data_IF_306269095264
#
_entry.id   IF_306269095264
#
_cell.length_a   1.000
_cell.length_b   1.000
_cell.length_c   1.000
_cell.angle_alpha   90.00
_cell.angle_beta   90.00
_cell.angle_gamma   90.00
#
_symmetry.space_group_name_H-M   'P 1'
#
loop_
_entity.id
_entity.type
_entity.pdbx_description
1 polymer ?
#
# COMPACT_ATOMS: atom_id res chain seq x y z
N UNK A 1 15.46 32.01 -26.73
CA UNK A 1 15.42 30.80 -26.68
C UNK A 1 14.40 31.00 -26.14
N UNK A 2 13.46 30.30 -27.15
CA UNK A 2 11.81 29.48 -26.51
C UNK A 2 11.96 28.38 -25.71
N UNK A 3 10.79 28.50 -24.58
CA UNK A 3 11.09 27.14 -23.60
C UNK A 3 10.79 25.95 -24.78
N UNK A 4 11.13 24.84 -24.47
CA UNK A 4 10.72 23.22 -24.83
C UNK A 4 9.02 23.16 -24.77
N UNK A 5 8.40 22.76 -26.04
CA UNK A 5 6.85 22.51 -26.04
C UNK A 5 7.00 20.84 -25.25
N UNK A 6 6.20 20.93 -24.18
CA UNK A 6 6.22 19.58 -23.01
C UNK A 6 5.00 19.44 -23.24
N UNK A 7 4.78 18.48 -24.12
CA UNK A 7 2.67 18.19 -24.68
C UNK A 7 2.74 17.55 -23.07
N UNK A 8 1.33 18.42 -22.35
CA UNK A 8 0.77 17.57 -21.16
C UNK A 8 0.48 16.44 -21.23
N UNK A 9 1.02 15.55 -19.98
CA UNK A 9 0.62 14.08 -20.33
C UNK A 9 -1.06 13.72 -20.20
N UNK A 10 -1.73 13.16 -21.17
CA UNK A 10 -3.13 12.38 -21.43
C UNK A 10 -3.59 12.27 -19.83
N UNK A 11 -4.43 12.80 -19.47
CA UNK A 11 -4.82 12.90 -18.08
C UNK A 11 -5.96 12.07 -17.43
N UNK A 12 -6.32 11.19 -18.64
CA UNK A 12 -7.40 10.38 -19.00
C UNK A 12 -7.15 8.96 -18.37
N UNK A 13 -6.24 8.53 -17.41
CA UNK A 13 -6.38 7.49 -16.59
C UNK A 13 -7.52 7.08 -16.55
N UNK A 14 -8.26 5.98 -16.22
CA UNK A 14 -9.76 5.57 -15.67
C UNK A 14 -9.23 5.08 -14.32
N UNK A 15 -8.81 6.06 -13.84
CA UNK A 15 -8.75 6.07 -12.11
C UNK A 15 -9.74 6.09 -11.37
N UNK A 16 -10.03 5.09 -10.62
CA UNK A 16 -11.79 5.25 -9.73
C UNK A 16 -11.18 6.21 -8.43
N UNK A 17 -11.91 6.75 -8.39
CA UNK A 17 -11.68 8.55 -7.41
C UNK A 17 -12.86 8.20 -6.11
N UNK A 18 -13.13 6.72 -6.52
CA UNK A 18 -13.72 6.46 -4.99
C UNK A 18 -13.41 5.82 -3.90
N UNK A 19 -14.12 6.17 -2.68
CA UNK A 19 -12.90 5.57 -1.44
C UNK A 19 -13.05 4.09 -1.83
N UNK A 20 -11.81 3.42 -0.93
CA UNK A 20 -11.49 2.32 -0.86
C UNK A 20 -12.65 1.26 -0.54
N UNK A 21 -12.84 -0.26 -1.09
CA UNK A 21 -13.90 -0.80 -0.25
C UNK A 21 -13.53 -1.72 0.05
N UNK A 22 -14.63 -2.37 0.87
CA UNK A 22 -14.23 -3.65 1.76
C UNK A 22 -13.91 -4.56 1.07
N UNK A 23 -14.47 -5.19 -0.22
CA UNK A 23 -14.29 -5.91 -1.29
C UNK A 23 -12.84 -6.11 -1.60
N UNK A 24 -12.13 -4.77 -2.35
CA UNK A 24 -11.15 -4.86 -2.62
C UNK A 24 -9.82 -4.82 -1.44
N UNK A 25 -10.00 -4.78 -0.22
CA UNK A 25 -9.28 -4.66 0.51
C UNK A 25 -8.42 -6.27 0.62
N UNK A 26 -10.10 -7.16 1.05
CA UNK A 26 -10.26 -8.35 1.23
C UNK A 26 -10.06 -9.30 0.17
N UNK A 27 -9.43 -8.77 -1.23
CA UNK A 27 -9.23 -9.18 -2.04
C UNK A 27 -7.75 -9.34 -1.99
N UNK A 28 -7.04 -7.74 -1.76
CA UNK A 28 -5.93 -7.41 -1.37
C UNK A 28 -4.82 -8.70 -0.63
N UNK A 29 -5.46 -8.59 0.59
CA UNK A 29 -5.20 -9.40 1.84
C UNK A 29 -5.14 -10.79 1.36
N UNK A 30 -5.81 -11.42 0.51
CA UNK A 30 -5.68 -13.06 -0.19
C UNK A 30 -4.65 -13.01 -1.08
N UNK A 31 -4.37 -12.02 -1.75
CA UNK A 31 -3.37 -12.00 -2.64
C UNK A 31 -1.96 -11.87 -2.19
N UNK A 32 -1.68 -11.57 -0.61
CA UNK A 32 -0.35 -11.24 -0.20
C UNK A 32 0.21 -12.44 -0.26
N UNK A 33 1.62 -12.41 -0.40
CA UNK A 33 2.19 -13.35 -0.32
C UNK A 33 2.51 -13.91 1.05
N UNK A 34 2.73 -15.34 1.00
CA UNK A 34 3.03 -15.92 2.22
C UNK A 34 4.79 -16.25 2.37
N UNK A 35 5.18 -16.40 3.36
CA UNK A 35 6.79 -16.60 3.43
C UNK A 35 7.64 -14.83 3.18
N UNK A 36 6.99 -14.22 3.10
CA UNK A 36 7.85 -13.23 3.18
C UNK A 36 8.25 -12.48 4.72
N UNK A 37 9.57 -11.75 4.77
CA UNK A 37 9.79 -10.85 5.69
C UNK A 37 9.00 -9.89 6.60
N UNK A 38 8.66 -9.69 7.84
CA UNK A 38 7.69 -8.82 8.60
C UNK A 38 8.66 -7.85 7.99
N UNK A 39 7.86 -6.44 8.34
CA UNK A 39 8.34 -4.98 8.39
C UNK A 39 8.62 -5.32 9.62
N UNK A 40 9.40 -3.55 9.95
CA UNK A 40 9.53 -3.53 11.44
C UNK A 40 8.71 -3.38 12.45
N UNK A 41 7.62 -3.86 12.44
CA UNK A 41 6.02 -3.91 12.97
C UNK A 41 6.14 -5.64 13.58
N UNK A 42 7.30 -6.52 12.50
CA UNK A 42 6.92 -7.43 12.77
C UNK A 42 5.34 -8.31 12.81
N UNK A 43 4.64 -7.36 12.07
CA UNK A 43 3.21 -8.34 11.32
C UNK A 43 3.75 -9.04 9.88
N UNK A 44 3.60 -10.32 10.10
CA UNK A 44 3.88 -11.14 8.66
C UNK A 44 2.21 -11.11 7.91
N UNK A 45 2.62 -11.28 7.06
CA UNK A 45 1.53 -11.72 6.27
C UNK A 45 0.33 -12.25 6.55
N UNK A 46 0.72 -13.47 6.77
CA UNK A 46 0.65 -14.60 7.62
C UNK A 46 -0.86 -13.78 9.04
N UNK A 47 -0.31 -13.22 9.85
CA UNK A 47 -1.34 -12.70 10.60
C UNK A 47 -2.35 -11.95 9.63
N UNK A 48 -1.90 -10.93 8.94
CA UNK A 48 -3.21 -10.34 8.06
C UNK A 48 -4.45 -11.45 7.79
N UNK A 49 -3.96 -12.15 7.61
CA UNK A 49 -4.68 -13.50 6.65
C UNK A 49 -5.18 -14.21 7.86
N UNK A 50 -5.14 -14.20 9.34
CA UNK A 50 -5.73 -15.16 10.28
C UNK A 50 -6.97 -14.66 10.39
N UNK A 51 -7.47 -13.68 10.65
CA UNK A 51 -8.86 -12.93 10.43
C UNK A 51 -8.93 -11.93 9.43
N UNK A 52 -9.35 -12.42 8.50
CA UNK A 52 -9.24 -11.75 6.57
C UNK A 52 -10.45 -10.63 7.57
N UNK A 53 -12.02 -10.63 8.12
CA UNK A 53 -12.88 -9.93 8.63
C UNK A 53 -12.49 -8.68 9.66
N UNK A 54 -11.73 -8.88 10.28
CA UNK A 54 -11.20 -8.45 11.71
C UNK A 54 -10.40 -7.21 10.94
N UNK A 55 -9.41 -7.66 9.94
CA UNK A 55 -7.96 -7.20 9.21
C UNK A 55 -9.22 -6.44 8.29
N UNK A 56 -9.72 -6.86 7.18
CA UNK A 56 -10.64 -5.71 6.94
C UNK A 56 -11.11 -4.73 7.48
N UNK A 57 -11.94 -5.14 8.43
CA UNK A 57 -12.35 -3.72 8.63
C UNK A 57 -11.35 -2.92 9.75
N UNK A 58 -10.49 -3.11 10.36
CA UNK A 58 -9.49 -2.03 10.38
C UNK A 58 -8.81 -1.33 9.72
N UNK A 59 -8.78 -2.04 8.71
CA UNK A 59 -7.76 -1.10 7.01
C UNK A 59 -8.53 -0.53 6.75
N UNK A 60 -10.31 -1.28 6.41
CA UNK A 60 -11.05 0.08 5.72
C UNK A 60 -11.37 1.05 6.12
N UNK A 61 -11.62 1.24 7.53
CA UNK A 61 -11.90 2.45 8.70
C UNK A 61 -10.30 3.00 8.28
N UNK A 62 -9.19 2.79 8.22
CA UNK A 62 -8.22 3.44 8.14
C UNK A 62 -7.92 4.26 6.62
N UNK A 63 -7.69 3.50 6.15
CA UNK A 63 -7.93 3.88 4.50
C UNK A 63 -9.40 4.78 4.02
N UNK A 64 -10.73 4.71 4.72
CA UNK A 64 -11.70 5.68 4.64
C UNK A 64 -10.83 7.03 4.89
N UNK A 65 -10.28 7.28 6.27
CA UNK A 65 -9.53 8.28 6.97
C UNK A 65 -8.75 8.76 6.14
N UNK A 66 -7.72 8.17 5.68
CA UNK A 66 -6.49 8.82 4.62
C UNK A 66 -7.29 9.61 3.58
N UNK A 67 -8.31 8.37 2.68
CA UNK A 67 -8.81 9.11 1.78
C UNK A 67 -9.82 10.43 1.70
N UNK A 68 -10.38 10.76 2.97
CA UNK A 68 -11.26 12.02 3.44
C UNK A 68 -10.43 12.72 4.14
N UNK A 69 -9.12 12.99 4.85
CA UNK A 69 -8.22 13.88 5.13
C UNK A 69 -7.53 14.15 4.01
N UNK A 70 -6.93 13.07 3.24
CA UNK A 70 -6.03 13.43 2.20
C UNK A 70 -4.17 13.32 2.80
N UNK A 71 -4.33 13.17 4.06
CA UNK A 71 -3.10 13.07 5.22
C UNK A 71 -2.61 11.36 4.82
N UNK A 72 -1.42 11.31 4.43
CA UNK A 72 -0.96 10.25 4.74
C UNK A 72 0.43 10.13 5.93
N UNK A 73 0.29 9.09 6.46
CA UNK A 73 1.09 8.99 7.97
C UNK A 73 2.63 9.13 7.74
N UNK A 74 3.43 10.38 8.55
CA UNK A 74 4.70 10.58 8.62
C UNK A 74 5.32 9.05 8.04
N UNK A 75 5.17 8.28 8.99
CA UNK A 75 5.97 6.81 9.10
C UNK A 75 5.78 6.36 7.70
N UNK A 76 5.16 6.92 6.34
CA UNK A 76 4.91 6.11 5.37
C UNK A 76 5.88 6.96 4.45
N UNK A 77 6.12 8.08 4.98
CA UNK A 77 7.37 8.78 4.43
C UNK A 77 9.27 8.51 4.22
N UNK A 78 9.05 7.41 5.64
CA UNK A 78 9.87 7.05 5.64
C UNK A 78 10.51 5.30 4.89
N UNK A 79 11.41 5.53 4.84
CA UNK A 79 12.32 3.96 3.55
C UNK A 79 12.88 3.21 4.44
N UNK A 80 13.02 2.46 5.31
CA UNK A 80 13.78 1.31 6.22
C UNK A 80 14.23 0.36 5.05
N UNK A 81 16.01 0.37 5.30
CA UNK A 81 16.58 -0.52 4.61
C UNK A 81 17.52 -1.72 4.92
N UNK A 82 17.21 -2.90 5.09
CA UNK A 82 17.55 -4.22 5.21
C UNK A 82 18.55 -4.82 4.39
N UNK A 83 20.21 -4.70 4.72
CA UNK A 83 21.03 -5.19 4.04
C UNK A 83 20.85 -6.63 3.89
N UNK A 84 20.68 -7.44 3.35
CA UNK A 84 21.13 -9.02 3.36
C UNK A 84 22.30 -9.62 2.36
N UNK A 85 23.19 -10.40 3.29
CA UNK A 85 24.74 -10.34 2.53
C UNK A 85 23.75 -11.55 1.54
N UNK A 86 25.07 -11.38 0.51
CA UNK A 86 24.69 -12.84 -0.75
C UNK A 86 25.42 -13.74 -0.33
N UNK A 87 24.96 -15.25 -0.18
CA UNK A 87 26.16 -16.50 0.39
C UNK A 87 26.82 -16.53 -0.88
N UNK A 88 28.23 -16.30 0.21
CA UNK A 88 29.71 -17.15 -0.78
C UNK A 88 29.55 -18.31 -1.26
N UNK A 89 29.43 -18.23 -2.59
CA UNK A 89 29.53 -19.60 -2.97
C UNK A 89 30.98 -20.48 -3.05
#
# INVERSE_FOLDING_TARGET
>A
MNPPDIEAAHTDLPIDVNPPTKEEITMAIRQIKNGKAAGPNNIPAEALKSDIELTTNMLHLLFKKIWEEEQVPMDWKEGHLIKIPKKEI
#
